data_IF_566130015033
#
_entry.id   IF_566130015033
#
_cell.length_a   1.000
_cell.length_b   1.000
_cell.length_c   1.000
_cell.angle_alpha   90.00
_cell.angle_beta   90.00
_cell.angle_gamma   90.00
#
_symmetry.space_group_name_H-M   'P 1'
#
loop_
_entity.id
_entity.type
_entity.pdbx_description
1 polymer ?
#
# COMPACT_ATOMS: atom_id res chain seq x y z
N UNK A 1 -18.06 3.61 1.28
CA UNK A 1 -17.14 2.73 0.47
C UNK A 1 -17.81 2.76 -1.11
N UNK A 2 -16.55 2.80 -1.83
CA UNK A 2 -16.68 2.88 -3.42
C UNK A 2 -16.05 1.96 -4.14
N UNK A 3 -14.71 1.98 -2.97
CA UNK A 3 -13.60 1.98 -4.29
C UNK A 3 -12.86 0.68 -3.63
N UNK A 4 -12.77 -0.53 -4.08
CA UNK A 4 -11.79 -1.52 -3.08
C UNK A 4 -10.19 -1.35 -3.97
N UNK A 5 -9.16 -1.06 -3.16
CA UNK A 5 -8.03 -1.42 -4.04
C UNK A 5 -7.47 -2.77 -3.92
N UNK A 6 -7.19 -2.60 -5.47
CA UNK A 6 -6.31 -4.27 -5.67
C UNK A 6 -4.64 -4.13 -5.36
N UNK A 7 -4.03 -4.95 -5.10
CA UNK A 7 -2.47 -5.37 -4.92
C UNK A 7 -1.73 -4.14 -6.52
N UNK A 8 -2.39 -4.25 -7.47
CA UNK A 8 -1.83 -3.69 -8.52
C UNK A 8 -1.93 -2.17 -8.53
N UNK A 9 -3.11 -1.66 -8.29
CA UNK A 9 -3.61 -0.64 -8.00
C UNK A 9 -2.44 0.24 -6.85
N UNK A 10 -2.47 -0.43 -5.52
CA UNK A 10 -1.33 -0.12 -4.64
C UNK A 10 0.05 0.14 -5.15
N UNK A 11 0.34 -0.85 -5.95
CA UNK A 11 2.13 -0.72 -6.44
C UNK A 11 1.61 0.54 -7.34
N UNK A 12 0.55 1.07 -8.03
CA UNK A 12 1.06 1.66 -8.73
C UNK A 12 0.69 3.54 -8.57
N UNK A 13 0.09 3.19 -7.10
CA UNK A 13 0.03 4.46 -6.21
C UNK A 13 1.24 4.42 -5.53
N UNK A 14 2.20 3.37 -4.82
CA UNK A 14 3.49 3.51 -4.12
C UNK A 14 4.46 3.81 -5.51
N UNK A 15 4.59 3.56 -6.40
CA UNK A 15 5.65 3.91 -7.68
C UNK A 15 5.16 5.41 -8.10
N UNK A 16 4.21 5.39 -7.75
CA UNK A 16 3.46 7.09 -8.46
C UNK A 16 3.73 7.05 -9.61
N UNK A 17 3.05 5.75 -10.73
CA UNK A 17 3.02 5.90 -11.78
C UNK A 17 1.79 4.80 -11.86
N UNK A 18 0.97 4.81 -13.33
CA UNK A 18 0.92 5.91 -14.19
C UNK A 18 0.64 7.55 -13.53
N UNK A 19 1.11 8.67 -14.36
CA UNK A 19 0.33 9.81 -12.75
C UNK A 19 -0.89 10.15 -13.36
N UNK A 20 -1.62 9.37 -14.24
CA UNK A 20 -3.14 9.18 -14.29
C UNK A 20 -3.89 8.76 -12.69
N UNK A 21 -3.06 7.47 -12.93
CA UNK A 21 -3.23 6.66 -11.37
C UNK A 21 -3.71 7.10 -10.46
N UNK A 22 -2.60 7.86 -9.66
CA UNK A 22 -2.21 8.76 -8.96
C UNK A 22 -3.34 10.69 -8.76
N UNK A 23 -3.72 11.06 -10.22
CA UNK A 23 -4.51 12.04 -10.16
C UNK A 23 -5.60 11.51 -9.87
N UNK A 24 -6.77 10.40 -10.19
CA UNK A 24 -7.42 10.13 -10.09
C UNK A 24 -8.30 9.65 -8.30
N UNK A 25 -6.55 9.08 -7.99
CA UNK A 25 -6.70 8.92 -6.53
C UNK A 25 -7.17 9.85 -5.38
N UNK A 26 -6.17 11.46 -5.70
CA UNK A 26 -6.39 12.14 -4.94
C UNK A 26 -7.61 13.22 -5.30
N UNK A 27 -8.54 12.50 -5.94
CA UNK A 27 -10.04 13.22 -6.35
C UNK A 27 -11.16 12.25 -5.20
N UNK A 28 -10.78 11.44 -4.98
CA UNK A 28 -11.30 10.55 -3.74
C UNK A 28 -11.10 10.62 -2.82
N UNK A 29 -12.93 10.81 -1.91
CA UNK A 29 -12.67 11.27 -0.50
C UNK A 29 -12.17 9.48 0.46
N UNK A 30 -11.82 9.74 1.11
CA UNK A 30 -10.74 8.37 2.22
C UNK A 30 -12.30 7.52 1.96
N UNK A 31 -13.41 7.75 2.89
CA UNK A 31 -14.59 7.03 3.19
C UNK A 31 -15.24 6.39 2.07
N UNK A 32 -14.60 7.06 0.72
CA UNK A 32 -14.63 6.32 -0.11
C UNK A 32 -14.36 4.68 -0.84
N UNK A 33 -12.71 4.93 -0.04
CA UNK A 33 -11.60 3.57 -0.39
C UNK A 33 -11.27 3.43 0.48
N UNK A 34 -11.24 1.98 -0.05
CA UNK A 34 -10.79 0.62 1.52
C UNK A 34 -9.73 -0.32 0.56
N UNK A 35 -9.31 -1.20 1.51
CA UNK A 35 -7.89 -1.77 1.05
C UNK A 35 -8.52 -3.23 1.65
N UNK A 36 -8.52 -4.48 1.22
CA UNK A 36 -8.21 -5.62 1.92
C UNK A 36 -7.11 -6.14 2.49
N UNK A 37 -7.81 -6.55 3.88
CA UNK A 37 -6.33 -7.33 4.62
C UNK A 37 -5.37 -8.08 3.79
N UNK A 38 -5.90 -8.71 2.84
CA UNK A 38 -5.02 -10.12 2.19
C UNK A 38 -3.70 -9.02 1.04
N UNK A 39 -4.73 -7.78 0.53
CA UNK A 39 -3.90 -7.06 -0.54
C UNK A 39 -2.90 -6.81 0.34
N UNK A 40 -3.03 -6.06 1.78
CA UNK A 40 -2.04 -5.82 2.89
C UNK A 40 -1.05 -7.00 3.08
N UNK A 41 -1.64 -7.95 3.22
CA UNK A 41 -0.44 -9.07 3.12
C UNK A 41 0.40 -9.70 2.26
N UNK A 42 -0.35 -9.35 0.80
CA UNK A 42 0.61 -9.81 -0.18
C UNK A 42 1.47 -7.99 -0.95
N UNK A 43 1.19 -7.10 -0.81
CA UNK A 43 2.07 -6.28 -0.41
C UNK A 43 3.01 -6.46 0.31
N UNK A 44 3.15 -6.54 2.08
CA UNK A 44 4.14 -7.03 2.84
C UNK A 44 4.61 -7.83 2.42
N UNK A 45 4.47 -9.20 1.84
CA UNK A 45 5.03 -10.02 1.33
C UNK A 45 6.27 -9.77 -0.01
N UNK A 46 5.22 -8.88 -0.64
CA UNK A 46 6.14 -8.65 -1.93
C UNK A 46 7.46 -7.69 -1.62
N UNK A 47 7.57 -6.66 -0.25
CA UNK A 47 8.54 -6.22 0.08
C UNK A 47 9.95 -7.09 0.55
N UNK A 48 9.26 -8.03 0.88
CA UNK A 48 10.40 -9.07 1.59
C UNK A 48 11.34 -9.88 0.41
N UNK A 49 9.83 -10.19 -0.75
CA UNK A 49 10.70 -10.95 -1.75
C UNK A 49 11.37 -9.95 -2.93
N UNK A 50 11.63 -9.00 -2.97
CA UNK A 50 12.02 -8.37 -3.78
C UNK A 50 13.34 -7.34 -3.82
N UNK A 51 14.79 -7.34 -3.95
CA UNK A 51 15.72 -7.06 -4.19
C UNK A 51 15.94 -5.81 -4.76
N UNK A 52 14.74 -4.54 -4.71
CA UNK A 52 14.63 -3.57 -5.51
C UNK A 52 13.85 -2.61 -4.36
N UNK A 53 14.57 -1.21 -3.73
CA UNK A 53 14.70 -0.11 -3.31
C UNK A 53 13.38 0.26 -2.25
N UNK A 54 12.72 -0.32 -2.10
CA UNK A 54 11.29 -0.65 -1.16
C UNK A 54 12.05 -0.98 0.45
N UNK A 55 13.22 -1.37 0.58
CA UNK A 55 13.81 -1.49 1.69
C UNK A 55 13.79 -0.49 2.45
N UNK A 56 13.50 0.86 1.99
CA UNK A 56 13.56 2.05 2.68
C UNK A 56 12.84 2.19 3.52
N UNK A 57 11.35 1.84 3.78
CA UNK A 57 10.00 1.78 4.50
C UNK A 57 10.62 0.86 5.64
N UNK A 58 11.10 1.03 6.35
CA UNK A 58 11.49 0.04 7.63
C UNK A 58 9.99 -0.47 8.20
N UNK A 59 10.84 -1.59 8.17
CA UNK A 59 9.65 -2.74 7.82
C UNK A 59 8.71 -2.59 9.37
N UNK A 60 9.32 -2.55 10.33
CA UNK A 60 8.37 -2.25 12.16
C UNK A 60 8.97 -1.43 12.93
N UNK A 61 9.28 -0.06 12.66
CA UNK A 61 9.78 0.80 14.33
C UNK A 61 8.95 -0.14 15.22
N UNK A 62 10.64 -1.12 16.22
CA UNK A 62 10.12 -2.08 17.06
C UNK A 62 9.62 -1.53 18.22
N UNK A 63 8.86 -0.84 18.22
CA UNK A 63 8.30 0.37 19.77
C UNK A 63 6.49 0.39 20.40
N UNK A 64 5.74 -0.28 19.33
CA UNK A 64 4.60 -0.69 19.41
C UNK A 64 3.84 -1.54 19.26
N UNK A 65 4.83 -2.94 19.06
CA UNK A 65 4.04 -4.03 19.58
C UNK A 65 5.16 -4.73 20.80
N UNK A 66 3.82 -3.78 22.15
CA UNK A 66 4.01 -4.66 23.61
C UNK A 66 3.68 -5.88 23.07
N UNK A 67 4.50 -6.97 23.69
CA UNK A 67 3.52 -8.27 24.18
C UNK A 67 3.47 -7.96 25.60
N UNK A 68 2.09 -7.82 26.00
CA UNK A 68 1.21 -8.30 27.44
C UNK A 68 0.58 -9.43 26.53
#
# INVERSE_FOLDING_TARGET
MQYLLDTNICIYLIKQKPPKVLARFKTLALSDIGISSITVAELEYGVFDTPTALLKLKPWDSHVIGRD
#
